data_IF_528421606864
#
_entry.id   IF_528421606864
#
_cell.length_a   1.000
_cell.length_b   1.000
_cell.length_c   1.000
_cell.angle_alpha   90.00
_cell.angle_beta   90.00
_cell.angle_gamma   90.00
#
_symmetry.space_group_name_H-M   'P 1'
#
loop_
_entity.id
_entity.type
_entity.pdbx_description
1 polymer ?
#
# COMPACT_ATOMS: atom_id res chain seq x y z
N UNK A 1 1.74 5.94 -14.19
CA UNK A 1 1.45 6.75 -12.86
C UNK A 1 2.52 8.24 -13.23
N UNK A 2 2.57 8.89 -13.63
CA UNK A 2 3.38 10.44 -13.38
C UNK A 2 3.18 11.39 -12.21
N UNK A 3 2.14 10.87 -12.02
CA UNK A 3 1.42 12.54 -11.01
C UNK A 3 2.26 13.02 -10.01
N UNK A 4 3.25 11.74 -9.58
CA UNK A 4 4.24 12.63 -8.26
C UNK A 4 5.13 13.25 -8.85
N UNK A 5 5.74 12.86 -10.07
CA UNK A 5 6.83 13.64 -10.67
C UNK A 5 6.69 15.20 -10.85
N UNK A 6 5.17 15.55 -11.02
CA UNK A 6 4.71 16.80 -11.59
C UNK A 6 5.29 17.29 -9.86
N UNK A 7 4.25 16.62 -9.09
CA UNK A 7 4.34 17.40 -7.06
C UNK A 7 5.59 17.71 -6.97
N UNK A 8 6.80 16.80 -7.15
CA UNK A 8 8.15 17.53 -6.97
C UNK A 8 8.17 18.88 -7.37
N UNK A 9 7.75 19.10 -8.59
CA UNK A 9 8.17 20.76 -9.36
C UNK A 9 7.18 21.31 -8.84
N UNK A 10 6.33 21.31 -8.08
CA UNK A 10 5.31 21.99 -7.28
C UNK A 10 5.74 22.62 -5.86
N UNK A 11 6.96 21.91 -5.68
CA UNK A 11 7.48 22.14 -4.14
C UNK A 11 6.93 21.61 -2.94
N UNK A 12 6.09 20.63 -3.03
CA UNK A 12 5.57 19.86 -2.35
C UNK A 12 6.61 19.05 -1.28
N UNK A 13 7.19 18.86 -0.32
CA UNK A 13 8.15 18.20 0.52
C UNK A 13 7.26 16.82 0.31
N UNK A 14 8.66 15.68 0.58
CA UNK A 14 8.11 14.10 0.22
C UNK A 14 6.77 13.42 2.10
N UNK A 15 7.20 14.73 2.49
CA UNK A 15 5.79 14.54 3.21
C UNK A 15 4.84 14.69 3.13
N UNK A 16 4.52 15.63 2.44
CA UNK A 16 2.89 15.72 2.08
C UNK A 16 2.43 14.90 1.00
N UNK A 17 3.91 14.50 -0.14
CA UNK A 17 3.28 13.55 -0.39
C UNK A 17 3.04 12.17 -0.21
N UNK A 18 3.55 11.67 1.04
CA UNK A 18 3.27 10.67 1.84
C UNK A 18 1.70 10.21 2.42
N UNK A 19 1.72 11.75 2.91
CA UNK A 19 0.21 11.86 3.58
C UNK A 19 -0.78 11.88 2.30
N UNK A 20 -0.58 12.87 0.79
CA UNK A 20 -1.28 12.74 -0.22
C UNK A 20 -1.66 11.07 -0.64
N UNK A 21 -0.52 10.24 -0.71
CA UNK A 21 -0.62 8.87 -0.83
C UNK A 21 -1.40 7.82 0.43
N UNK A 22 -1.74 8.46 1.55
CA UNK A 22 -1.97 7.91 2.65
C UNK A 22 -1.32 7.14 3.33
N UNK A 23 0.34 7.28 3.33
CA UNK A 23 1.38 6.44 4.29
C UNK A 23 1.30 7.30 5.97
N UNK A 24 0.84 8.42 5.64
CA UNK A 24 1.22 8.95 6.78
C UNK A 24 -0.29 9.91 7.37
N UNK A 25 -1.16 9.96 8.42
CA UNK A 25 -1.97 10.74 8.70
C UNK A 25 -1.71 12.24 9.27
N UNK A 26 -2.49 13.25 9.67
CA UNK A 26 -2.05 14.44 10.06
C UNK A 26 -2.16 14.22 11.23
N UNK A 27 -3.02 13.40 12.21
CA UNK A 27 -2.66 12.85 13.71
C UNK A 27 -2.21 11.31 14.13
N UNK A 28 -1.97 10.66 13.06
CA UNK A 28 -1.00 9.04 13.34
C UNK A 28 -0.01 9.07 13.32
N UNK A 29 0.06 7.96 12.68
CA UNK A 29 1.36 7.71 13.21
C UNK A 29 2.94 8.43 11.39
N UNK A 30 3.75 9.04 12.44
CA UNK A 30 4.80 9.60 11.08
C UNK A 30 5.68 8.58 10.41
N UNK A 31 5.53 8.47 9.11
CA UNK A 31 6.11 7.65 8.28
C UNK A 31 7.47 8.28 7.79
N UNK A 32 8.28 7.32 8.28
CA UNK A 32 9.96 7.37 8.37
C UNK A 32 10.80 7.34 6.75
N UNK A 33 10.74 8.29 6.27
CA UNK A 33 11.73 8.92 5.07
C UNK A 33 13.23 8.45 5.18
N UNK A 34 14.04 7.58 5.01
CA UNK A 34 15.21 7.35 5.25
C UNK A 34 16.26 7.84 4.01
N UNK A 35 15.73 8.25 2.98
CA UNK A 35 15.96 8.43 1.81
C UNK A 35 15.97 9.82 1.50
N UNK A 36 16.59 10.17 0.50
CA UNK A 36 17.02 11.38 -0.30
C UNK A 36 16.20 11.85 -0.81
N UNK A 37 15.44 13.13 -0.96
CA UNK A 37 13.96 13.85 -1.48
C UNK A 37 13.92 13.30 -2.64
N UNK A 38 14.91 12.76 -3.36
CA UNK A 38 14.73 12.56 -4.91
C UNK A 38 14.48 11.29 -5.32
N UNK A 39 14.84 10.44 -4.65
CA UNK A 39 14.48 9.23 -4.39
C UNK A 39 13.41 8.92 -4.16
N UNK A 40 12.62 9.78 -2.94
CA UNK A 40 11.39 9.71 -2.02
C UNK A 40 10.48 10.04 -3.11
N UNK A 41 10.38 10.84 -3.97
CA UNK A 41 9.51 11.58 -4.99
C UNK A 41 9.14 10.17 -5.94
N UNK A 42 10.29 9.01 -6.49
CA UNK A 42 10.08 8.22 -7.20
C UNK A 42 10.03 6.96 -6.11
N UNK A 43 10.18 6.92 -5.33
CA UNK A 43 9.49 5.51 -4.76
C UNK A 43 7.56 6.29 -4.60
N UNK A 44 7.76 7.15 -4.13
CA UNK A 44 5.67 7.67 -3.97
C UNK A 44 5.26 7.48 -5.61
N UNK A 45 5.83 8.29 -6.21
CA UNK A 45 5.07 7.90 -7.57
C UNK A 45 5.09 6.67 -8.48
N UNK A 46 6.19 5.95 -7.55
CA UNK A 46 5.87 4.58 -8.51
C UNK A 46 5.19 3.54 -7.52
N UNK A 47 4.67 4.37 -6.46
CA UNK A 47 4.26 3.81 -4.82
C UNK A 47 2.53 3.64 -5.40
N UNK A 48 1.22 3.00 -5.20
CA UNK A 48 -0.27 2.68 -4.74
C UNK A 48 -0.79 3.87 -3.81
N UNK A 49 -1.53 4.42 -4.54
CA UNK A 49 -2.69 5.18 -3.16
C UNK A 49 -3.62 4.03 -2.28
N UNK A 50 -2.25 4.44 -1.06
CA UNK A 50 -3.37 3.26 0.00
C UNK A 50 -4.73 3.27 0.02
N UNK A 51 -5.15 4.49 0.24
CA UNK A 51 -6.81 4.53 0.94
C UNK A 51 -7.47 3.46 -0.46
N UNK A 52 -7.30 3.37 -1.18
CA UNK A 52 -8.02 2.85 -2.42
C UNK A 52 -7.78 0.97 -2.20
N UNK A 53 -6.44 0.86 -1.96
CA UNK A 53 -5.98 -0.71 -1.93
C UNK A 53 -6.87 -1.23 -0.24
N UNK A 54 -6.63 -0.16 0.46
CA UNK A 54 -7.47 -0.68 1.71
C UNK A 54 -9.00 -0.68 1.74
N UNK A 55 -9.66 -0.33 0.80
CA UNK A 55 -11.01 -0.23 0.63
C UNK A 55 -11.31 -1.88 -0.39
N UNK A 56 -10.43 -1.94 -1.72
CA UNK A 56 -10.15 -3.15 -2.33
C UNK A 56 -10.03 -4.27 -1.35
N UNK A 57 -9.36 -3.60 -0.51
CA UNK A 57 -8.44 -5.57 0.80
C UNK A 57 -10.02 -5.71 1.62
N UNK A 58 -10.46 -4.64 2.27
CA UNK A 58 -11.83 -4.81 2.60
C UNK A 58 -13.23 -5.67 1.61
N UNK A 59 -13.18 -5.77 0.37
CA UNK A 59 -14.31 -5.77 -0.18
C UNK A 59 -13.61 -7.34 -0.63
N UNK A 60 -12.61 -8.04 -0.86
CA UNK A 60 -11.86 -9.00 -0.88
C UNK A 60 -11.66 -9.53 0.08
N UNK A 61 -11.64 -9.18 1.77
CA UNK A 61 -12.02 -9.92 2.76
C UNK A 61 -12.68 -11.19 3.01
N UNK A 62 -13.78 -11.46 2.64
CA UNK A 62 -14.84 -12.71 2.66
C UNK A 62 -14.12 -14.05 2.01
N UNK A 63 -13.56 -13.11 0.60
CA UNK A 63 -13.37 -14.21 -0.29
C UNK A 63 -11.91 -14.97 0.16
N UNK A 64 -10.94 -14.19 0.68
CA UNK A 64 -9.52 -14.75 1.17
C UNK A 64 -10.11 -15.48 2.03
N UNK A 65 -10.69 -14.92 3.00
CA UNK A 65 -11.34 -15.95 4.09
C UNK A 65 -11.67 -17.30 3.86
N UNK A 66 -12.90 -17.45 3.20
CA UNK A 66 -13.25 -18.69 2.59
C UNK A 66 -12.14 -19.71 1.92
N UNK A 67 -11.08 -18.72 0.51
CA UNK A 67 -9.96 -19.67 0.36
C UNK A 67 -8.83 -20.02 1.08
N UNK A 68 -8.88 -19.30 2.59
CA UNK A 68 -7.70 -19.87 3.55
C UNK A 68 -8.46 -21.39 3.97
N UNK A 69 -9.58 -20.93 4.43
CA UNK A 69 -10.71 -22.25 5.22
C UNK A 69 -10.91 -23.33 3.98
N UNK A 70 -10.73 -23.19 3.15
CA UNK A 70 -10.52 -24.59 1.61
C UNK A 70 -9.31 -25.09 1.92
N UNK A 71 -8.50 -24.31 1.85
CA UNK A 71 -6.77 -24.42 1.97
C UNK A 71 -6.22 -25.40 3.21
N UNK A 72 -7.01 -25.00 4.39
CA UNK A 72 -6.79 -25.58 5.62
C UNK A 72 -7.58 -26.78 5.55
N UNK A 73 -8.53 -27.18 5.19
CA UNK A 73 -9.62 -27.95 4.97
C UNK A 73 -8.57 -29.58 4.33
N UNK A 74 -8.19 -28.51 2.80
CA UNK A 74 -7.28 -29.37 2.25
C UNK A 74 -5.94 -30.26 2.49
N UNK A 75 -5.41 -29.47 3.38
CA UNK A 75 -4.30 -29.66 4.21
C UNK A 75 -4.45 -30.53 5.59
N UNK A 76 -5.47 -30.28 5.91
CA UNK A 76 -6.32 -31.37 6.84
C UNK A 76 -6.88 -32.52 6.43
N UNK A 77 -7.01 -32.79 5.46
CA UNK A 77 -7.26 -34.09 4.83
C UNK A 77 -6.04 -34.37 3.91
N UNK A 78 -4.67 -34.14 4.08
CA UNK A 78 -3.28 -34.63 4.03
C UNK A 78 -2.89 -34.82 1.82
N UNK A 79 -3.76 -33.76 1.68
CA UNK A 79 -3.41 -33.68 -0.08
C UNK A 79 -2.56 -32.58 -0.04
N UNK A 80 -1.27 -32.59 -0.37
CA UNK A 80 -0.64 -31.75 -0.77
C UNK A 80 -0.85 -30.51 -1.78
N UNK A 81 -0.52 -29.63 -1.60
CA UNK A 81 -1.40 -28.22 -2.59
C UNK A 81 -0.20 -28.84 -3.88
N UNK A 82 -0.80 -28.65 -5.01
CA UNK A 82 0.50 -28.81 -6.15
C UNK A 82 0.82 -27.21 -6.47
#
# INVERSE_FOLDING_TARGET
MRIISCIARAGLTPRECARLMGFESPQGYRFRIPVSDTQAYRQFGNSVIVPVFAAVARLLEPRILQAVARRDAETKNGRRPQ
#
